data_IF_095084272984
#
_entry.id   IF_095084272984
#
_cell.length_a   1.000
_cell.length_b   1.000
_cell.length_c   1.000
_cell.angle_alpha   90.00
_cell.angle_beta   90.00
_cell.angle_gamma   90.00
#
_symmetry.space_group_name_H-M   'P 1'
#
loop_
_entity.id
_entity.type
_entity.pdbx_description
1 polymer ?
#
# COMPACT_ATOMS: atom_id res chain seq x y z
N UNK A 1 16.56 4.09 -20.90
CA UNK A 1 17.93 4.40 -19.17
C UNK A 1 17.59 3.68 -18.59
N UNK A 2 18.97 3.38 -18.11
CA UNK A 2 19.43 2.21 -17.02
C UNK A 2 18.95 2.75 -15.97
N UNK A 3 18.51 2.55 -14.81
CA UNK A 3 18.07 2.88 -13.67
C UNK A 3 19.50 2.71 -12.49
N UNK A 4 19.98 3.61 -12.61
CA UNK A 4 21.01 3.45 -11.67
C UNK A 4 20.56 2.87 -10.38
N UNK A 5 21.58 2.19 -9.39
CA UNK A 5 20.87 1.53 -8.24
C UNK A 5 21.43 2.14 -7.35
N UNK A 6 19.89 2.20 -6.92
CA UNK A 6 19.70 3.41 -5.73
C UNK A 6 20.72 2.74 -4.40
N UNK A 7 21.70 3.56 -3.72
CA UNK A 7 22.85 3.15 -2.65
C UNK A 7 21.81 3.34 -1.53
N UNK A 8 21.48 2.72 -0.71
CA UNK A 8 20.94 2.07 0.26
C UNK A 8 21.72 2.22 1.86
N UNK A 9 21.47 3.48 2.24
CA UNK A 9 22.49 3.67 3.52
C UNK A 9 22.69 2.50 4.73
N UNK A 10 23.63 1.89 4.62
CA UNK A 10 23.61 1.24 5.87
C UNK A 10 22.99 1.14 7.16
N UNK A 11 23.00 2.18 7.24
CA UNK A 11 22.73 2.38 9.01
C UNK A 11 21.35 2.42 8.85
N UNK A 12 20.04 2.01 7.86
CA UNK A 12 18.79 2.55 8.50
C UNK A 12 18.46 1.16 9.79
N UNK A 13 19.08 0.77 10.35
CA UNK A 13 18.66 -0.30 11.95
C UNK A 13 18.85 0.32 12.75
N UNK A 14 19.86 1.11 12.87
CA UNK A 14 19.61 1.67 14.28
C UNK A 14 18.85 2.30 15.58
N UNK A 15 18.68 1.76 16.38
CA UNK A 15 17.73 2.69 17.34
C UNK A 15 18.34 4.11 17.71
N UNK A 16 17.20 4.41 17.90
CA UNK A 16 17.48 5.88 18.17
C UNK A 16 18.12 6.21 20.06
N UNK A 17 19.15 6.69 19.77
CA UNK A 17 19.85 6.81 21.43
C UNK A 17 20.18 8.28 21.98
N UNK A 18 20.03 8.96 22.67
CA UNK A 18 19.58 10.13 23.25
C UNK A 18 20.92 10.08 24.24
N UNK A 19 21.08 9.69 25.45
CA UNK A 19 22.23 9.55 26.23
C UNK A 19 23.19 8.86 26.09
N UNK A 20 24.10 8.66 25.31
CA UNK A 20 25.68 7.67 24.72
C UNK A 20 24.66 6.31 24.72
N UNK A 21 24.78 5.33 25.44
CA UNK A 21 24.49 4.12 24.54
C UNK A 21 22.97 3.31 25.31
N UNK A 22 22.03 4.38 25.61
CA UNK A 22 21.05 4.51 26.11
C UNK A 22 19.80 4.46 25.34
N UNK A 23 18.71 4.03 24.76
CA UNK A 23 17.85 4.22 23.88
C UNK A 23 16.17 5.26 24.47
N UNK A 24 15.63 5.78 23.97
CA UNK A 24 14.97 6.64 24.37
C UNK A 24 13.77 5.53 25.09
N UNK A 25 13.38 4.48 24.43
CA UNK A 25 12.47 3.15 24.84
C UNK A 25 13.00 2.74 26.80
N UNK A 26 14.49 2.36 26.44
CA UNK A 26 14.99 2.60 27.98
C UNK A 26 14.90 3.49 29.05
N UNK A 27 14.97 4.55 28.04
CA UNK A 27 14.74 5.70 29.42
C UNK A 27 13.36 5.76 29.82
N UNK A 28 11.99 5.50 28.87
CA UNK A 28 10.67 5.22 29.18
C UNK A 28 10.38 4.65 30.10
N UNK A 29 11.01 3.20 29.92
CA UNK A 29 10.68 2.32 30.49
C UNK A 29 10.95 2.39 32.40
N UNK A 30 12.21 2.70 32.59
CA UNK A 30 13.09 3.32 33.72
C UNK A 30 12.34 4.17 34.22
N UNK A 31 11.96 5.32 33.58
CA UNK A 31 10.78 6.38 34.22
C UNK A 31 9.76 6.04 34.99
N UNK A 32 9.25 5.14 34.05
CA UNK A 32 7.71 4.73 34.55
C UNK A 32 7.68 3.77 35.79
N UNK A 33 8.65 2.65 36.02
CA UNK A 33 8.96 2.11 36.95
C UNK A 33 8.97 2.45 38.11
N UNK A 34 10.27 3.80 37.93
CA UNK A 34 10.64 4.52 39.35
C UNK A 34 9.69 5.15 39.46
N UNK A 35 8.49 6.09 38.73
CA UNK A 35 7.70 6.88 39.19
C UNK A 35 6.84 5.72 40.07
N UNK A 36 6.44 4.65 40.08
CA UNK A 36 5.41 3.83 40.03
C UNK A 36 5.86 3.52 41.44
N UNK A 37 7.49 2.84 41.37
CA UNK A 37 8.10 2.36 42.84
C UNK A 37 7.68 3.92 43.94
N UNK A 38 8.46 5.21 43.30
CA UNK A 38 8.20 6.34 43.95
C UNK A 38 6.78 6.49 44.73
N UNK A 39 5.74 6.44 43.90
CA UNK A 39 4.04 6.51 44.44
C UNK A 39 3.97 5.32 45.50
N UNK A 40 4.69 4.56 45.35
CA UNK A 40 4.09 3.49 46.30
C UNK A 40 5.27 3.73 47.34
N UNK A 41 6.11 4.16 47.73
CA UNK A 41 6.94 4.85 48.55
C UNK A 41 6.25 5.82 49.23
N UNK A 42 5.87 6.88 48.48
CA UNK A 42 5.25 7.92 48.72
C UNK A 42 3.70 7.70 49.61
N UNK A 43 3.34 6.74 48.96
CA UNK A 43 1.99 5.93 49.50
C UNK A 43 2.01 5.34 51.13
N UNK A 44 3.07 4.34 51.18
CA UNK A 44 3.27 4.05 52.41
C UNK A 44 4.11 4.83 53.87
N UNK A 45 4.73 5.96 52.96
CA UNK A 45 5.10 7.11 54.34
C UNK A 45 3.92 8.13 54.40
N UNK A 46 2.81 8.23 53.57
CA UNK A 46 1.89 8.75 53.64
C UNK A 46 1.60 8.01 54.99
N UNK A 47 1.40 6.74 54.94
CA UNK A 47 0.35 5.93 56.45
C UNK A 47 0.82 5.61 57.82
N UNK A 48 2.57 5.89 57.42
CA UNK A 48 2.95 6.08 59.16
C UNK A 48 4.39 5.60 59.03
N UNK A 49 5.55 5.65 59.99
CA UNK A 49 6.54 5.20 59.89
C UNK A 49 6.94 4.21 59.61
N UNK A 50 8.11 4.08 58.37
CA UNK A 50 8.64 3.05 57.63
C UNK A 50 9.53 2.46 58.08
N UNK A 51 9.52 1.07 57.92
CA UNK A 51 10.66 0.33 58.36
C UNK A 51 11.76 -0.08 56.97
N UNK A 52 12.72 -0.47 57.30
CA UNK A 52 13.75 -0.59 55.97
C UNK A 52 12.94 -1.58 54.78
N UNK A 53 12.85 -2.77 55.55
CA UNK A 53 12.07 -3.66 55.06
C UNK A 53 10.54 -3.44 54.20
N UNK A 54 10.38 -2.55 54.46
CA UNK A 54 8.72 -2.14 53.84
C UNK A 54 9.20 -1.00 52.22
N UNK A 55 10.44 0.06 53.04
CA UNK A 55 11.36 0.67 51.86
C UNK A 55 11.89 -0.14 50.97
N UNK A 56 12.23 -1.14 50.76
CA UNK A 56 13.15 -2.46 50.06
C UNK A 56 12.15 -2.64 49.00
N UNK A 57 10.59 -3.12 49.39
CA UNK A 57 9.83 -3.74 48.76
C UNK A 57 8.73 -2.61 47.87
N UNK A 58 9.10 -1.74 48.67
CA UNK A 58 8.65 -0.57 47.69
C UNK A 58 9.25 -0.05 46.38
N UNK A 59 10.64 -0.41 46.48
CA UNK A 59 11.59 -0.22 45.54
C UNK A 59 12.08 -1.20 44.24
N UNK A 60 11.20 -2.55 44.42
CA UNK A 60 10.91 -3.68 43.45
C UNK A 60 10.78 -3.28 42.43
N UNK A 61 9.69 -2.82 42.10
CA UNK A 61 9.27 -2.44 41.07
C UNK A 61 10.28 -1.64 40.19
N UNK A 62 11.11 -0.30 40.77
CA UNK A 62 12.24 -0.15 39.94
C UNK A 62 13.00 -1.10 39.43
N UNK A 63 13.48 -1.94 40.35
CA UNK A 63 14.62 -2.83 40.09
C UNK A 63 14.16 -3.65 39.15
N UNK A 64 13.14 -4.29 38.90
CA UNK A 64 12.37 -4.98 37.91
C UNK A 64 12.16 -4.11 36.74
N UNK A 65 12.22 -3.01 36.87
CA UNK A 65 11.74 -2.09 35.57
C UNK A 65 13.28 -2.05 34.98
N UNK A 66 14.55 -1.49 35.18
CA UNK A 66 15.85 -1.45 35.01
C UNK A 66 15.88 -2.98 34.30
N UNK A 67 15.98 -4.22 34.76
CA UNK A 67 15.92 -5.44 34.35
C UNK A 67 15.50 -5.41 32.93
N UNK A 68 14.02 -4.96 32.84
CA UNK A 68 13.35 -5.23 31.48
C UNK A 68 13.75 -4.17 30.72
N UNK A 69 15.01 -3.37 31.03
CA UNK A 69 14.85 -1.93 30.54
C UNK A 69 16.58 -2.75 29.18
N UNK A 70 17.03 -3.07 30.49
CA UNK A 70 18.77 -3.13 30.06
C UNK A 70 19.24 -5.04 29.38
N UNK A 71 18.00 -6.04 29.87
CA UNK A 71 18.63 -7.22 29.90
C UNK A 71 17.75 -7.77 28.50
N UNK A 72 18.35 -8.03 27.31
CA UNK A 72 18.41 -8.53 26.12
C UNK A 72 18.54 -9.97 26.22
N UNK A 73 17.71 -10.59 25.13
CA UNK A 73 17.99 -12.28 25.12
C UNK A 73 18.19 -12.42 23.63
N UNK A 74 18.91 -12.75 23.51
CA UNK A 74 19.31 -13.07 21.42
C UNK A 74 18.94 -11.81 20.74
N UNK A 75 19.49 -10.62 21.48
CA UNK A 75 19.32 -9.14 20.62
C UNK A 75 17.62 -8.62 20.92
N UNK A 76 16.79 -9.58 21.77
CA UNK A 76 14.98 -8.68 21.70
C UNK A 76 15.30 -8.38 23.22
N UNK A 77 14.44 -7.25 23.18
CA UNK A 77 14.66 -6.81 24.93
C UNK A 77 13.64 -7.44 25.35
N UNK A 78 13.47 -7.94 27.13
CA UNK A 78 12.99 -8.84 27.68
C UNK A 78 11.18 -8.28 27.60
N UNK A 79 11.26 -7.15 27.81
CA UNK A 79 9.53 -6.65 27.53
C UNK A 79 9.29 -7.32 25.95
N UNK A 80 10.05 -7.08 25.06
CA UNK A 80 9.22 -7.25 23.68
C UNK A 80 8.75 -9.04 23.86
N UNK A 81 10.20 -9.82 24.31
CA UNK A 81 9.81 -11.09 24.93
C UNK A 81 8.67 -11.24 25.57
N UNK A 82 8.46 -10.93 26.83
CA UNK A 82 7.03 -10.95 26.94
C UNK A 82 5.57 -10.52 26.59
N UNK A 83 5.85 -9.48 25.46
CA UNK A 83 5.11 -9.60 24.82
C UNK A 83 4.45 -10.26 23.67
N UNK A 84 5.80 -10.94 23.38
CA UNK A 84 5.55 -11.86 22.41
C UNK A 84 4.87 -12.98 22.94
N UNK A 85 5.35 -13.20 23.82
CA UNK A 85 5.04 -14.71 24.62
C UNK A 85 3.45 -14.77 24.84
N UNK A 86 2.78 -13.42 25.39
CA UNK A 86 1.68 -12.90 25.63
C UNK A 86 0.68 -13.06 24.05
N UNK A 87 1.67 -12.64 23.40
CA UNK A 87 0.21 -12.02 21.99
C UNK A 87 0.55 -14.38 21.37
N UNK A 88 1.54 -14.72 21.75
CA UNK A 88 1.68 -16.52 21.41
C UNK A 88 0.30 -16.99 21.71
N UNK A 89 -0.19 -16.72 22.84
CA UNK A 89 -1.34 -17.25 23.89
C UNK A 89 -2.41 -17.14 23.01
N UNK A 90 -3.37 -15.86 22.40
CA UNK A 90 -4.03 -15.55 21.51
C UNK A 90 -3.57 -16.37 20.37
N UNK A 91 -2.53 -16.29 19.62
CA UNK A 91 -2.33 -16.73 17.69
C UNK A 91 -2.23 -18.21 18.46
N UNK A 92 -2.84 -18.84 16.93
CA UNK A 92 -3.22 -20.34 17.35
C UNK A 92 -1.89 -21.32 16.91
N UNK A 93 -1.63 -22.02 17.82
CA UNK A 93 0.00 -22.66 17.57
C UNK A 93 0.43 -23.35 16.17
N UNK A 94 -0.88 -23.98 15.68
CA UNK A 94 -0.71 -24.67 14.83
C UNK A 94 -1.33 -23.63 13.23
N UNK A 95 -0.62 -23.20 12.46
CA UNK A 95 -0.86 -22.85 11.02
C UNK A 95 -0.94 -23.53 10.30
N UNK A 96 -2.97 -24.14 9.74
CA UNK A 96 -3.07 -24.90 8.58
C UNK A 96 -3.35 -23.73 7.37
N UNK A 97 -2.81 -24.53 6.38
CA UNK A 97 -2.86 -23.64 4.98
C UNK A 97 -4.48 -24.28 4.72
N UNK A 98 -5.23 -23.36 5.11
CA UNK A 98 -6.52 -23.47 3.95
C UNK A 98 -6.60 -22.47 2.87
N UNK A 99 -7.65 -22.93 1.71
CA UNK A 99 -7.59 -22.50 0.57
C UNK A 99 -8.52 -21.38 0.86
N UNK A 100 -8.19 -20.00 1.33
CA UNK A 100 -8.56 -18.91 1.12
C UNK A 100 -9.90 -18.70 0.19
N UNK A 101 -11.16 -18.82 1.02
CA UNK A 101 -11.65 -18.33 -0.68
C UNK A 101 -12.05 -16.76 -0.80
N UNK A 102 -11.02 -16.49 -1.81
CA UNK A 102 -10.56 -15.20 -2.08
C UNK A 102 -11.78 -14.03 -1.82
N UNK A 103 -11.76 -12.74 -2.04
CA UNK A 103 -12.42 -11.74 -2.17
C UNK A 103 -12.69 -11.91 -3.53
N UNK A 104 -14.46 -12.33 -3.93
CA UNK A 104 -15.00 -12.32 -5.07
C UNK A 104 -14.97 -11.02 -5.38
N UNK A 105 -14.24 -10.60 -6.22
CA UNK A 105 -14.88 -8.93 -6.78
C UNK A 105 -15.37 -8.95 -8.15
N UNK A 106 -16.84 -9.14 -7.94
CA UNK A 106 -17.94 -8.81 -8.88
C UNK A 106 -17.72 -7.83 -9.77
N UNK A 107 -16.67 -7.23 -10.43
CA UNK A 107 -17.07 -6.44 -11.28
C UNK A 107 -17.47 -6.38 -12.30
N UNK A 108 -19.58 -5.41 -11.92
CA UNK A 108 -19.78 -5.21 -12.09
C UNK A 108 -19.17 -4.32 -13.64
N UNK A 109 -19.29 -4.63 -15.01
CA UNK A 109 -18.55 -3.33 -15.74
C UNK A 109 -19.74 -2.92 -16.42
N UNK A 110 -20.81 -1.56 -16.08
CA UNK A 110 -22.03 -1.01 -16.42
C UNK A 110 -21.53 -1.07 -17.91
N UNK A 111 -22.55 -1.39 -19.16
CA UNK A 111 -21.87 -1.46 -20.19
C UNK A 111 -22.37 0.46 -19.95
N UNK A 112 -21.51 1.00 -20.93
CA UNK A 112 -21.44 2.36 -21.48
C UNK A 112 -22.61 2.55 -22.08
N UNK A 113 -24.19 2.95 -21.89
CA UNK A 113 -25.14 3.23 -22.38
C UNK A 113 -25.09 3.78 -23.62
N UNK A 114 -25.42 3.12 -24.82
CA UNK A 114 -24.60 4.04 -26.54
C UNK A 114 -25.66 4.81 -26.48
N UNK A 115 -25.25 5.62 -26.39
CA UNK A 115 -26.15 7.30 -26.75
C UNK A 115 -26.94 7.73 -27.91
N UNK A 116 -28.25 7.53 -27.45
CA UNK A 116 -29.62 7.68 -28.31
C UNK A 116 -29.64 8.67 -29.44
N UNK A 117 -28.44 8.81 -30.14
CA UNK A 117 -28.52 9.40 -31.33
C UNK A 117 -28.46 8.36 -32.61
N UNK A 118 -29.71 8.18 -33.41
CA UNK A 118 -30.36 7.41 -34.17
C UNK A 118 -29.50 7.25 -35.44
N UNK A 119 -28.63 8.68 -35.60
CA UNK A 119 -27.18 9.10 -36.57
C UNK A 119 -26.54 8.30 -36.30
N UNK A 120 -25.74 7.68 -35.48
CA UNK A 120 -24.28 7.13 -34.95
C UNK A 120 -24.88 5.75 -34.44
N UNK A 121 -26.08 5.11 -34.41
CA UNK A 121 -26.13 3.96 -34.86
C UNK A 121 -26.00 3.37 -36.09
N UNK A 122 -26.75 3.94 -36.90
CA UNK A 122 -26.63 3.84 -38.58
C UNK A 122 -25.36 3.70 -39.09
N UNK A 123 -24.73 4.75 -38.81
CA UNK A 123 -23.72 4.78 -39.48
C UNK A 123 -22.30 3.63 -39.15
N UNK A 124 -22.33 2.94 -37.73
CA UNK A 124 -21.58 2.03 -37.60
C UNK A 124 -21.93 0.17 -38.20
N UNK A 125 -23.76 0.55 -37.90
CA UNK A 125 -23.74 -0.40 -38.58
C UNK A 125 -23.74 -0.70 -40.26
N UNK A 126 -24.10 0.21 -40.74
CA UNK A 126 -23.86 0.19 -42.41
C UNK A 126 -22.29 0.05 -42.68
N UNK A 127 -21.35 1.00 -42.08
CA UNK A 127 -19.77 0.69 -41.90
C UNK A 127 -19.14 -0.69 -42.01
N UNK A 128 -19.88 -1.40 -40.89
CA UNK A 128 -19.11 -2.46 -40.07
C UNK A 128 -19.48 -3.65 -41.00
N UNK A 129 -20.65 -4.13 -41.38
CA UNK A 129 -21.06 -5.11 -42.55
C UNK A 129 -20.10 -4.69 -44.08
N UNK A 130 -20.40 -3.89 -44.61
CA UNK A 130 -19.94 -3.38 -45.71
C UNK A 130 -18.31 -3.13 -46.23
N UNK A 131 -17.98 -3.09 -44.87
CA UNK A 131 -16.14 -3.28 -44.78
C UNK A 131 -15.53 -4.66 -44.64
N UNK A 132 -16.30 -5.40 -43.54
CA UNK A 132 -16.11 -6.66 -43.28
C UNK A 132 -15.83 -7.70 -44.49
N UNK A 133 -16.89 -7.00 -45.72
CA UNK A 133 -17.89 -8.20 -46.52
C UNK A 133 -17.05 -8.29 -47.55
N UNK A 134 -16.07 -6.68 -47.99
CA UNK A 134 -14.84 -6.47 -48.80
C UNK A 134 -13.50 -6.72 -48.79
N UNK A 135 -13.17 -7.08 -46.76
CA UNK A 135 -11.87 -7.25 -46.80
C UNK A 135 -12.14 -8.93 -46.95
N UNK A 136 -13.24 -9.53 -46.65
CA UNK A 136 -13.12 -11.28 -46.93
C UNK A 136 -13.25 -11.11 -48.25
N UNK A 137 -13.84 -10.61 -48.86
CA UNK A 137 -13.87 -10.74 -50.89
C UNK A 137 -12.24 -10.60 -50.93
N UNK A 138 -11.50 -9.64 -50.40
CA UNK A 138 -10.00 -9.79 -50.82
C UNK A 138 -9.16 -10.65 -50.20
N UNK A 139 -9.66 -11.66 -49.16
CA UNK A 139 -8.81 -12.58 -48.30
C UNK A 139 -9.12 -13.99 -49.25
N UNK A 140 -10.23 -13.93 -49.43
CA UNK A 140 -10.91 -14.97 -50.52
C UNK A 140 -10.37 -15.59 -51.82
N UNK A 141 -10.17 -13.77 -52.24
CA UNK A 141 -9.29 -14.07 -53.95
C UNK A 141 -8.33 -14.26 -54.04
N UNK A 142 -7.04 -14.48 -52.82
CA UNK A 142 -5.66 -14.73 -52.47
C UNK A 142 -4.86 -13.96 -53.74
N UNK A 143 -3.88 -13.88 -53.70
CA UNK A 143 -2.98 -13.54 -54.47
C UNK A 143 -2.72 -13.86 -55.91
N UNK A 144 -3.38 -12.27 -57.10
CA UNK A 144 -3.00 -12.59 -58.56
C UNK A 144 -1.98 -13.05 -58.64
N UNK A 145 -1.80 -14.46 -59.25
CA UNK A 145 -0.75 -14.70 -60.67
C UNK A 145 -1.21 -14.48 -61.84
N UNK A 146 -0.74 -13.32 -61.67
CA UNK A 146 -0.32 -12.77 -63.04
C UNK A 146 0.94 -11.85 -63.19
N UNK A 147 1.43 -11.96 -63.16
CA UNK A 147 3.19 -11.38 -64.25
C UNK A 147 3.75 -9.89 -63.87
N UNK A 148 4.68 -9.90 -63.00
CA UNK A 148 5.70 -9.05 -63.45
C UNK A 148 5.80 -7.93 -64.27
N UNK A 149 4.91 -6.46 -63.97
CA UNK A 149 5.45 -5.42 -65.13
C UNK A 149 4.78 -4.37 -63.83
N UNK A 150 6.85 -3.72 -63.85
CA UNK A 150 6.58 -2.56 -62.96
C UNK A 150 6.02 -1.28 -63.71
N UNK A 151 4.94 -0.83 -62.92
CA UNK A 151 4.88 0.37 -63.10
C UNK A 151 4.99 1.35 -62.16
N UNK A 152 6.37 1.94 -62.47
CA UNK A 152 6.48 3.25 -61.55
C UNK A 152 5.75 4.15 -61.34
N UNK A 153 4.75 4.33 -60.10
CA UNK A 153 4.06 5.58 -59.86
C UNK A 153 5.13 6.53 -59.46
N UNK A 154 5.40 7.91 -60.04
CA UNK A 154 6.32 8.75 -59.36
C UNK A 154 5.60 9.23 -58.15
N UNK A 155 6.19 9.07 -57.00
CA UNK A 155 6.08 9.28 -55.62
C UNK A 155 5.90 10.92 -55.86
N UNK A 156 4.70 11.30 -55.32
CA UNK A 156 4.57 12.95 -55.53
C UNK A 156 5.13 13.61 -54.62
N UNK A 157 6.19 14.44 -53.92
CA UNK A 157 6.24 15.09 -53.17
C UNK A 157 5.62 15.66 -52.13
N UNK A 158 4.78 16.43 -53.05
CA UNK A 158 3.83 17.27 -52.28
C UNK A 158 3.04 16.89 -51.33
N UNK A 159 2.80 15.56 -51.21
CA UNK A 159 1.83 14.80 -50.50
C UNK A 159 2.76 14.75 -48.92
N UNK A 160 3.41 14.57 -48.49
CA UNK A 160 4.71 14.56 -47.67
C UNK A 160 4.83 15.88 -46.37
N UNK A 161 3.52 16.45 -46.04
CA UNK A 161 3.74 17.99 -45.41
C UNK A 161 3.82 17.78 -44.03
N UNK A 162 5.00 17.24 -43.20
CA UNK A 162 5.10 16.73 -41.63
C UNK A 162 4.03 18.39 -41.02
N UNK A 163 2.95 18.01 -40.56
CA UNK A 163 2.51 18.84 -39.88
C UNK A 163 3.61 18.82 -38.48
N UNK A 164 3.76 19.85 -38.38
CA UNK A 164 4.41 20.48 -37.20
C UNK A 164 3.39 20.21 -36.04
N UNK A 165 3.28 19.26 -35.24
CA UNK A 165 2.31 19.13 -33.93
C UNK A 165 3.18 20.18 -32.76
N UNK A 166 2.11 20.52 -32.25
CA UNK A 166 1.85 21.60 -31.62
C UNK A 166 2.26 21.38 -30.06
N UNK A 167 2.37 20.03 -30.12
CA UNK A 167 2.22 19.12 -28.21
C UNK A 167 3.09 17.81 -28.18
N UNK A 168 4.09 17.94 -27.11
CA UNK A 168 4.44 17.30 -27.18
C UNK A 168 3.58 15.79 -26.09
N UNK A 169 4.37 14.31 -26.40
CA UNK A 169 3.33 12.95 -26.49
C UNK A 169 3.21 12.51 -25.11
N UNK A 170 3.81 13.74 -24.20
CA UNK A 170 3.96 13.21 -22.88
C UNK A 170 2.46 13.90 -22.05
N UNK A 171 2.17 13.37 -21.36
CA UNK A 171 0.58 14.24 -21.14
C UNK A 171 1.22 14.05 -19.77
N UNK A 172 2.51 14.99 -19.18
CA UNK A 172 2.08 15.06 -18.01
C UNK A 172 1.96 16.30 -17.74
N UNK A 173 1.06 16.78 -17.58
CA UNK A 173 0.19 17.96 -16.89
C UNK A 173 0.34 18.79 -15.44
N UNK A 174 1.56 19.07 -14.85
CA UNK A 174 0.92 18.99 -13.50
C UNK A 174 -0.14 19.09 -13.03
N UNK A 175 -1.00 18.69 -11.50
CA UNK A 175 -2.01 18.74 -11.61
C UNK A 175 -2.10 20.05 -11.06
N UNK A 176 -3.36 20.85 -11.61
CA UNK A 176 -4.32 22.14 -10.97
C UNK A 176 -4.74 21.72 -9.83
N UNK A 177 -4.41 22.94 -8.94
CA UNK A 177 -4.87 22.56 -7.05
C UNK A 177 -5.94 23.15 -7.67
N UNK A 178 -7.29 22.03 -7.63
CA UNK A 178 -8.55 22.87 -7.33
C UNK A 178 -8.82 21.85 -5.86
N UNK A 179 -8.55 23.30 -4.66
CA UNK A 179 -9.09 23.02 -3.57
C UNK A 179 -10.50 23.07 -3.62
N UNK A 180 -11.62 22.20 -3.42
CA UNK A 180 -13.09 22.14 -2.99
C UNK A 180 -13.26 20.56 -2.21
N UNK A 181 -13.98 20.78 -1.31
CA UNK A 181 -15.28 19.91 -0.81
C UNK A 181 -15.07 18.40 -0.85
N UNK A 182 -14.21 17.88 0.51
CA UNK A 182 -14.55 16.73 1.31
C UNK A 182 -16.23 16.63 1.85
N UNK A 183 -16.60 15.87 0.86
CA UNK A 183 -18.68 15.75 1.05
C UNK A 183 -18.36 14.02 1.02
N UNK A 184 -18.80 13.43 2.23
CA UNK A 184 -19.13 12.33 2.55
C UNK A 184 -19.40 11.49 1.53
N UNK A 185 -18.44 10.33 1.86
CA UNK A 185 -18.82 9.03 0.70
C UNK A 185 -17.67 7.90 1.49
N UNK A 186 -16.84 8.15 2.65
CA UNK A 186 -15.83 6.83 2.48
C UNK A 186 -16.59 6.01 3.60
N UNK A 187 -17.32 5.96 3.91
CA UNK A 187 -17.99 4.48 4.99
C UNK A 187 -18.85 3.93 5.04
N UNK A 188 -19.15 3.82 3.17
CA UNK A 188 -20.28 2.54 3.32
C UNK A 188 -19.61 1.52 2.44
N UNK A 189 -18.27 1.55 2.30
CA UNK A 189 -17.38 0.52 1.90
C UNK A 189 -16.92 -0.82 2.92
N UNK A 190 -17.18 -0.20 4.34
CA UNK A 190 -16.20 -1.01 5.34
C UNK A 190 -17.27 -1.89 6.05
N UNK A 191 -18.40 -1.77 5.69
CA UNK A 191 -19.81 -2.39 6.45
C UNK A 191 -19.60 -4.20 5.45
N UNK A 192 -19.24 -5.06 6.66
CA UNK A 192 -19.92 -6.30 5.63
C UNK A 192 -21.17 -6.50 5.73
N UNK A 193 -21.73 -7.51 4.65
CA UNK A 193 -23.50 -7.63 4.56
C UNK A 193 -23.72 -8.33 5.40
N UNK A 194 -24.94 -7.81 5.98
CA UNK A 194 -25.82 -8.78 7.11
C UNK A 194 -25.61 -9.92 6.63
N UNK A 195 -25.72 -10.95 7.67
CA UNK A 195 -26.15 -12.39 8.02
C UNK A 195 -27.18 -12.66 7.68
N UNK A 196 -27.95 -13.08 6.53
CA UNK A 196 -29.37 -13.60 6.42
C UNK A 196 -29.21 -14.96 7.32
N UNK A 197 -30.34 -15.09 8.59
CA UNK A 197 -30.50 -16.58 9.59
C UNK A 197 -32.04 -16.90 8.41
#
# INVERSE_FOLDING_TARGET
>A
MAIDPVKIPQNVYVEDRIIGPITLRQIMIVMISTGISYAIWAAMKASGPISGLQTSIAWIPAGIGIVFSFVKINGISLLRIMLLSIEKIDKPSRRIWMPRQGIYINIVTKPKTKSKDPAIAKKSQQKGETQIEELSKLLDQGPPENETTETKKPVNPGRVQAEKRKKPVDDIAPPEKNVDSFGGGLMRDITPPPSHA
#
